data_IF_195799917675
#
_entry.id   IF_195799917675
#
_cell.length_a   1.000
_cell.length_b   1.000
_cell.length_c   1.000
_cell.angle_alpha   90.00
_cell.angle_beta   90.00
_cell.angle_gamma   90.00
#
_symmetry.space_group_name_H-M   'P 1'
#
loop_
_entity.id
_entity.type
_entity.pdbx_description
1 polymer ?
#
# COMPACT_ATOMS: atom_id res chain seq x y z
N UNK A 1 7.63 26.90 -3.82
CA UNK A 1 7.26 25.47 -3.70
C UNK A 1 5.91 25.08 -4.09
N UNK A 2 5.86 24.19 -5.13
CA UNK A 2 4.26 23.71 -5.31
C UNK A 2 4.32 22.60 -4.30
N UNK A 3 3.13 22.38 -3.00
CA UNK A 3 3.33 21.31 -2.23
C UNK A 3 2.94 19.89 -2.82
N UNK A 4 3.71 18.94 -2.68
CA UNK A 4 4.12 17.81 -3.38
C UNK A 4 2.51 16.96 -3.52
N UNK A 5 1.83 16.81 -4.83
CA UNK A 5 1.13 16.73 -5.26
C UNK A 5 0.58 15.01 -4.43
N UNK A 6 -0.70 14.59 -4.08
CA UNK A 6 -0.83 13.35 -3.60
C UNK A 6 -2.18 12.99 -4.55
N UNK A 7 -2.07 11.39 -4.94
CA UNK A 7 -3.55 11.11 -5.17
C UNK A 7 -4.02 10.08 -4.04
N UNK A 8 -5.24 9.77 -4.83
CA UNK A 8 -5.98 8.86 -3.39
C UNK A 8 -6.09 7.88 -4.14
N UNK A 9 -6.03 6.52 -4.36
CA UNK A 9 -6.59 5.33 -4.54
C UNK A 9 -7.07 4.24 -3.97
N UNK A 10 -8.27 4.04 -4.32
CA UNK A 10 -9.04 3.49 -2.87
C UNK A 10 -9.08 3.77 -1.23
N UNK A 11 -9.40 4.49 -1.03
CA UNK A 11 -8.79 5.48 0.19
C UNK A 11 -7.70 5.84 0.53
N UNK A 12 -6.56 5.10 0.02
CA UNK A 12 -5.23 5.17 0.26
C UNK A 12 -4.36 6.48 -0.40
N UNK A 13 -3.40 7.14 -0.19
CA UNK A 13 -2.92 8.40 -0.23
C UNK A 13 -1.56 8.30 -0.92
N UNK A 14 -1.08 8.82 -1.80
CA UNK A 14 0.28 8.11 -2.80
C UNK A 14 0.96 9.65 -3.06
N UNK A 15 2.28 9.21 -3.90
CA UNK A 15 2.76 10.51 -4.37
C UNK A 15 2.24 10.49 -5.54
N UNK A 16 1.88 11.87 -6.25
CA UNK A 16 1.08 11.97 -7.13
C UNK A 16 2.13 11.29 -8.29
N UNK A 17 3.80 11.87 -8.25
CA UNK A 17 4.60 11.23 -9.47
C UNK A 17 4.71 10.02 -9.38
N UNK A 18 5.14 9.58 -8.32
CA UNK A 18 5.49 8.07 -8.29
C UNK A 18 4.73 7.32 -8.01
N UNK A 19 3.57 7.46 -7.23
CA UNK A 19 2.91 6.26 -6.74
C UNK A 19 3.21 6.17 -5.45
N UNK A 20 4.33 6.19 -5.08
CA UNK A 20 5.12 5.47 -3.84
C UNK A 20 4.18 6.14 -2.83
N UNK A 21 3.97 5.23 -1.52
CA UNK A 21 3.43 6.10 -0.51
C UNK A 21 4.47 6.89 0.34
N UNK A 22 5.90 6.59 0.46
CA UNK A 22 6.92 6.78 0.92
C UNK A 22 7.55 6.90 -0.17
N UNK A 23 7.87 8.21 -0.54
CA UNK A 23 8.37 8.99 -1.66
C UNK A 23 9.68 9.91 -1.30
N UNK A 24 10.51 9.24 -1.35
CA UNK A 24 12.02 9.92 -1.09
C UNK A 24 12.31 10.85 -2.26
N UNK A 25 12.07 10.73 -3.42
CA UNK A 25 11.91 11.58 -4.43
C UNK A 25 11.30 13.06 -4.07
N UNK A 26 10.35 13.06 -3.78
CA UNK A 26 8.99 13.53 -3.40
C UNK A 26 9.35 14.44 -1.99
N UNK A 27 10.15 13.71 -1.11
CA UNK A 27 10.12 13.91 0.27
C UNK A 27 8.96 14.25 0.80
N UNK A 28 7.97 13.02 0.40
CA UNK A 28 6.41 12.86 0.86
C UNK A 28 6.27 11.78 1.95
N UNK A 29 5.56 11.58 2.84
CA UNK A 29 5.52 9.90 3.90
C UNK A 29 4.15 10.45 4.31
N UNK A 30 3.04 9.26 3.45
CA UNK A 30 1.43 8.79 3.76
C UNK A 30 1.46 7.94 4.54
N UNK A 31 2.98 7.09 4.84
CA UNK A 31 2.37 5.97 6.03
C UNK A 31 1.04 6.23 6.53
N UNK A 32 1.67 7.40 7.66
CA UNK A 32 0.87 7.27 8.86
C UNK A 32 -0.91 7.44 8.47
N UNK A 33 -1.20 8.30 7.66
CA UNK A 33 -2.62 8.53 7.02
C UNK A 33 -2.84 6.99 6.80
N UNK A 34 -2.26 6.51 6.02
CA UNK A 34 -2.86 4.51 5.30
C UNK A 34 -2.52 3.74 6.62
N UNK A 35 -1.81 3.87 7.36
CA UNK A 35 -1.68 2.96 8.58
C UNK A 35 -2.65 3.25 9.60
N UNK A 36 -3.17 4.77 9.64
CA UNK A 36 -4.97 4.80 10.59
C UNK A 36 -5.88 3.89 9.38
N UNK A 37 -6.04 4.29 8.04
CA UNK A 37 -7.18 3.75 7.38
C UNK A 37 -6.72 1.87 7.62
N UNK A 38 -5.63 1.47 7.46
CA UNK A 38 -5.81 0.11 7.87
C UNK A 38 -6.15 -0.46 9.50
N UNK A 39 -5.79 0.53 10.44
CA UNK A 39 -6.30 0.38 11.95
C UNK A 39 -7.70 0.30 11.43
N UNK A 40 -8.55 1.69 10.66
CA UNK A 40 -9.82 1.43 11.05
C UNK A 40 -10.63 0.33 9.94
N UNK A 41 -10.27 -0.53 9.36
CA UNK A 41 -10.41 -1.81 8.65
C UNK A 41 -10.50 -3.09 9.87
N UNK A 42 -8.70 -2.81 10.13
CA UNK A 42 -8.44 -4.33 11.17
C UNK A 42 -9.90 -4.43 12.72
N UNK A 43 -9.97 -3.35 13.01
CA UNK A 43 -10.79 -2.68 13.96
C UNK A 43 -12.18 -3.86 14.00
N UNK A 44 -12.65 -3.86 12.64
CA UNK A 44 -13.89 -4.39 12.55
C UNK A 44 -13.38 -5.84 12.01
N UNK A 45 -12.31 -6.30 11.45
CA UNK A 45 -11.98 -7.80 10.97
C UNK A 45 -11.06 -8.41 12.55
N UNK A 46 -11.50 -9.51 13.10
CA UNK A 46 -11.16 -10.20 13.97
C UNK A 46 -10.28 -11.11 13.02
N UNK A 47 -10.10 -11.12 11.55
CA UNK A 47 -9.04 -12.13 11.08
C UNK A 47 -7.90 -11.83 11.13
N UNK A 48 -7.35 -10.63 11.43
CA UNK A 48 -5.83 -10.41 11.53
C UNK A 48 -5.37 -10.02 12.96
N UNK A 49 -4.63 -10.62 13.56
CA UNK A 49 -3.59 -10.27 14.91
C UNK A 49 -2.94 -9.17 15.05
N UNK A 50 -2.96 -8.21 13.69
CA UNK A 50 -1.69 -7.43 13.28
C UNK A 50 -1.50 -6.37 14.50
N UNK A 51 -1.59 -6.71 15.73
CA UNK A 51 -1.32 -5.58 16.72
C UNK A 51 0.43 -5.08 17.01
N UNK A 52 1.07 -5.68 16.22
CA UNK A 52 3.07 -5.37 16.35
C UNK A 52 3.35 -4.67 15.36
N UNK A 53 3.06 -4.48 13.64
CA UNK A 53 4.21 -3.99 13.24
C UNK A 53 3.88 -3.36 11.69
N UNK A 54 2.48 -2.31 12.03
CA UNK A 54 1.92 -1.28 10.44
C UNK A 54 3.70 -0.15 10.74
N UNK A 55 4.16 -0.34 11.87
CA UNK A 55 5.43 1.04 11.97
C UNK A 55 6.24 0.05 10.63
N UNK A 56 6.84 -1.03 10.80
CA UNK A 56 8.15 -2.06 10.11
C UNK A 56 7.20 -2.39 8.46
N UNK A 57 5.86 -2.23 8.53
CA UNK A 57 6.05 -2.88 6.96
C UNK A 57 6.26 -2.00 5.95
N UNK A 58 5.99 -2.78 4.94
CA UNK A 58 7.19 -2.38 3.49
C UNK A 58 5.71 -1.25 3.06
N UNK A 59 6.64 -0.03 2.71
CA UNK A 59 6.29 0.68 1.92
C UNK A 59 5.21 -0.21 0.89
N UNK A 60 4.48 0.57 0.31
CA UNK A 60 3.37 0.40 -0.95
C UNK A 60 3.58 1.10 -2.41
N UNK A 61 3.46 0.70 -3.58
CA UNK A 61 3.50 1.74 -4.65
C UNK A 61 2.08 1.77 -5.73
N UNK A 62 1.40 2.28 -5.34
CA UNK A 62 0.18 2.45 -6.56
C UNK A 62 -0.04 1.83 -7.77
N UNK A 63 1.44 2.59 -8.41
CA UNK A 63 1.62 2.28 -9.50
C UNK A 63 2.13 1.03 -10.12
N UNK A 64 3.07 0.50 -8.93
CA UNK A 64 3.60 -0.65 -8.98
C UNK A 64 2.58 -2.04 -9.16
N UNK A 65 1.58 -1.75 -8.64
CA UNK A 65 0.22 -2.34 -8.23
C UNK A 65 -0.68 -2.46 -9.35
N UNK A 66 -0.68 -1.41 -10.34
CA UNK A 66 -1.81 -1.57 -11.61
C UNK A 66 -2.31 -0.21 -11.77
N UNK A 67 -2.07 0.71 -10.33
CA UNK A 67 -3.04 1.94 -10.66
C UNK A 67 -2.73 2.73 -11.54
N UNK A 68 -3.76 3.25 -12.76
CA UNK A 68 -3.54 4.04 -13.60
C UNK A 68 -4.87 5.48 -13.61
N UNK A 69 -4.64 6.59 -14.18
CA UNK A 69 -5.04 7.36 -14.44
C UNK A 69 -6.52 6.89 -14.82
N UNK A 70 -8.07 7.03 -14.26
CA UNK A 70 -8.92 6.75 -14.94
C UNK A 70 -9.51 8.02 -16.02
N UNK A 71 -9.61 7.41 -17.61
CA UNK A 71 -9.85 8.55 -18.44
C UNK A 71 -11.19 9.67 -18.50
N UNK A 72 -12.36 8.43 -17.43
CA UNK A 72 -13.23 9.23 -17.46
C UNK A 72 -13.56 10.98 -16.41
N UNK A 73 -12.44 10.39 -15.43
CA UNK A 73 -13.02 10.77 -14.39
C UNK A 73 -11.63 11.80 -13.70
N UNK A 74 -11.53 13.10 -13.85
CA UNK A 74 -10.66 14.06 -13.47
C UNK A 74 -10.52 13.30 -11.89
N UNK A 75 -8.82 13.23 -11.67
CA UNK A 75 -8.23 12.74 -10.40
C UNK A 75 -8.51 11.23 -10.21
N UNK A 76 -9.28 10.29 -10.74
CA UNK A 76 -9.95 9.26 -10.48
C UNK A 76 -8.46 8.31 -10.85
N UNK A 77 -8.46 6.84 -10.27
CA UNK A 77 -7.60 5.92 -10.85
C UNK A 77 -7.94 4.85 -10.29
N UNK A 78 -8.36 3.97 -11.83
CA UNK A 78 -8.53 2.55 -12.16
C UNK A 78 -7.43 2.03 -12.11
N UNK A 79 -7.96 0.61 -11.82
CA UNK A 79 -7.11 -0.64 -11.67
C UNK A 79 -6.89 -1.35 -13.27
N UNK A 80 -5.52 -1.59 -13.68
CA UNK A 80 -5.13 -1.75 -15.31
C UNK A 80 -6.52 -2.92 -15.84
N UNK A 81 -6.51 -4.23 -14.74
CA UNK A 81 -6.80 -5.08 -15.03
C UNK A 81 -8.33 -5.20 -15.05
N UNK A 82 -9.12 -4.34 -14.66
CA UNK A 82 -10.25 -4.35 -14.82
C UNK A 82 -10.96 -3.43 -14.82
N UNK A 83 -10.48 -1.74 -15.48
CA UNK A 83 -10.38 -0.58 -15.71
C UNK A 83 -11.63 0.04 -15.04
N UNK A 84 -11.44 -0.38 -13.37
CA UNK A 84 -12.98 -0.05 -12.59
C UNK A 84 -11.81 0.78 -11.69
N UNK A 85 -12.52 2.43 -11.19
CA UNK A 85 -11.97 3.32 -10.34
C UNK A 85 -11.82 2.48 -9.26
N UNK A 86 -10.99 2.71 -8.49
CA UNK A 86 -10.74 1.82 -6.58
C UNK A 86 -11.11 0.86 -7.03
N UNK A 87 -10.83 0.21 -7.73
CA UNK A 87 -10.81 -1.54 -7.40
C UNK A 87 -10.67 -2.18 -6.42
N UNK A 88 -11.82 -2.82 -5.62
CA UNK A 88 -11.69 -3.57 -4.53
C UNK A 88 -10.99 -4.18 -4.22
N UNK A 89 -10.64 -5.19 -5.72
CA UNK A 89 -10.15 -6.66 -5.81
C UNK A 89 -8.53 -6.38 -5.75
N UNK A 90 -8.24 -5.34 -6.47
CA UNK A 90 -6.40 -4.81 -7.20
C UNK A 90 -6.22 -3.86 -5.78
N UNK A 91 -6.70 -3.31 -5.42
CA UNK A 91 -6.25 -2.28 -4.53
C UNK A 91 -7.36 -2.55 -2.79
N UNK A 92 -7.27 -3.68 -2.56
CA UNK A 92 -7.13 -4.48 -0.93
C UNK A 92 -6.08 -4.26 -0.69
N UNK A 93 -5.82 -2.54 0.06
CA UNK A 93 -4.77 -2.42 0.51
C UNK A 93 -4.41 -3.34 1.67
N UNK A 94 -5.29 -3.88 2.68
CA UNK A 94 -4.88 -4.91 3.74
C UNK A 94 -4.57 -6.39 3.58
N UNK A 95 -5.09 -6.09 2.44
CA UNK A 95 -5.02 -8.06 1.76
C UNK A 95 -3.33 -7.64 1.17
N UNK A 96 -3.07 -6.52 0.48
CA UNK A 96 -1.91 -6.72 -0.01
C UNK A 96 -0.86 -6.36 1.33
N UNK A 97 -0.73 -5.60 1.99
CA UNK A 97 0.32 -5.54 3.42
C UNK A 97 0.54 -6.41 4.22
N UNK A 98 -0.76 -7.21 4.57
CA UNK A 98 -1.13 -8.91 5.44
C UNK A 98 0.19 -9.85 4.36
N UNK A 99 -0.19 -9.81 2.99
CA UNK A 99 0.86 -10.57 2.17
C UNK A 99 2.02 -10.22 2.32
N UNK A 100 2.70 -9.09 2.29
CA UNK A 100 3.58 -8.48 2.35
C UNK A 100 4.35 -8.82 3.63
N UNK A 101 3.64 -8.80 4.75
CA UNK A 101 4.15 -9.57 6.31
C UNK A 101 4.77 -10.68 6.29
N UNK A 102 3.73 -11.78 5.73
CA UNK A 102 3.70 -12.87 5.75
C UNK A 102 4.69 -13.32 4.44
N UNK A 103 5.40 -12.86 3.31
CA UNK A 103 6.37 -13.13 2.62
C UNK A 103 7.71 -12.49 3.43
N UNK A 104 7.65 -11.97 4.03
CA UNK A 104 9.08 -11.23 5.14
C UNK A 104 9.28 -12.22 6.40
N UNK A 105 8.19 -12.51 6.62
CA UNK A 105 8.11 -13.55 8.15
C UNK A 105 9.13 -14.68 7.16
N UNK A 106 7.64 -15.47 5.80
CA UNK A 106 8.82 -16.74 5.28
C UNK A 106 9.99 -16.32 4.95
N UNK A 107 10.55 -15.36 4.31
CA UNK A 107 12.01 -15.18 4.05
C UNK A 107 12.98 -14.70 5.07
N UNK A 108 12.34 -14.27 6.23
CA UNK A 108 13.10 -14.56 7.53
C UNK A 108 13.24 -15.96 7.75
N UNK A 109 12.69 -16.54 7.96
CA UNK A 109 12.52 -17.85 8.50
C UNK A 109 13.58 -18.81 7.13
N UNK A 110 13.45 -18.75 6.08
CA UNK A 110 14.71 -19.23 5.16
C UNK A 110 15.70 -18.87 5.17
N UNK A 111 16.34 -17.58 5.92
CA UNK A 111 17.37 -17.12 6.04
C UNK A 111 18.03 -17.71 6.86
N UNK A 112 17.11 -17.67 8.37
CA UNK A 112 17.73 -18.54 9.41
C UNK A 112 18.37 -19.68 9.02
N UNK A 113 17.93 -20.53 8.20
CA UNK A 113 18.32 -21.90 8.05
C UNK A 113 19.17 -21.98 7.48
N UNK A 114 19.99 -20.88 6.50
CA UNK A 114 21.01 -20.98 6.09
C UNK A 114 22.36 -21.10 6.58
N UNK A 115 22.75 -20.50 7.89
CA UNK A 115 23.59 -20.25 8.31
C UNK A 115 24.50 -21.37 8.81
N UNK A 116 24.20 -22.63 8.70
CA UNK A 116 25.26 -23.71 9.00
C UNK A 116 26.21 -24.17 7.49
N UNK A 117 26.87 -23.74 7.56
CA UNK A 117 28.30 -24.45 6.67
C UNK A 117 28.98 -23.63 7.03
#
# INVERSE_FOLDING_TARGET
MDAPRNIVVNDFMFCADHGDEYCHACCCDHRLTNNIRIEDVLQDDSRFDFEHDLEERQSINAYALGAVAAIQTEDSFECEKHSTVDCERCFDWVEIVTKHAEDVEELGRWNLGNTER
#
